data_IF_342314373536
#
_entry.id   IF_342314373536
#
_cell.length_a   1.000
_cell.length_b   1.000
_cell.length_c   1.000
_cell.angle_alpha   90.00
_cell.angle_beta   90.00
_cell.angle_gamma   90.00
#
_symmetry.space_group_name_H-M   'P 1'
#
loop_
_entity.id
_entity.type
_entity.pdbx_description
1 polymer ?
#
# COMPACT_ATOMS: atom_id res chain seq x y z
N UNK A 1 12.32 32.53 7.20
CA UNK A 1 11.80 31.95 8.53
C UNK A 1 11.95 32.79 9.67
N UNK A 2 11.39 33.35 10.93
CA UNK A 2 11.55 33.18 12.00
C UNK A 2 11.78 31.51 12.93
N UNK A 3 12.26 32.27 13.91
CA UNK A 3 12.17 30.66 15.18
C UNK A 3 10.81 30.30 15.02
N UNK A 4 10.45 31.33 15.38
CA UNK A 4 8.29 30.30 15.52
C UNK A 4 8.60 29.46 14.75
N UNK A 5 8.33 29.71 13.17
CA UNK A 5 7.89 29.47 12.18
C UNK A 5 8.66 27.97 11.52
N UNK A 6 10.11 28.28 11.88
CA UNK A 6 11.03 26.92 11.93
C UNK A 6 10.46 25.97 12.75
N UNK A 7 10.00 26.10 14.30
CA UNK A 7 9.78 25.50 15.25
C UNK A 7 8.69 24.64 14.63
N UNK A 8 7.34 25.90 14.00
CA UNK A 8 6.36 24.52 13.93
C UNK A 8 6.45 23.81 12.75
N UNK A 9 7.30 24.24 11.24
CA UNK A 9 7.22 23.80 10.54
C UNK A 9 7.92 22.09 11.12
N UNK A 10 8.84 21.97 11.86
CA UNK A 10 9.64 21.05 12.16
C UNK A 10 8.61 19.91 13.45
N UNK A 11 7.56 20.63 14.19
CA UNK A 11 6.44 19.40 14.40
C UNK A 11 5.77 19.45 13.02
N UNK A 12 5.47 19.97 12.53
CA UNK A 12 4.23 19.63 11.13
C UNK A 12 4.94 18.49 10.70
N UNK A 13 6.87 18.57 10.19
CA UNK A 13 7.39 17.49 9.96
C UNK A 13 7.42 16.19 10.40
N UNK A 14 7.61 16.13 11.83
CA UNK A 14 7.42 15.15 12.59
C UNK A 14 5.91 14.35 12.72
N UNK A 15 4.48 14.95 12.80
CA UNK A 15 3.58 14.71 12.64
C UNK A 15 3.38 14.16 11.07
N UNK A 16 3.91 14.16 10.16
CA UNK A 16 3.71 13.97 8.69
C UNK A 16 4.49 12.33 8.75
N UNK A 17 5.72 12.47 9.56
CA UNK A 17 6.49 11.27 9.77
C UNK A 17 5.67 9.89 10.51
N UNK A 18 5.21 10.72 11.60
CA UNK A 18 3.92 10.20 12.50
C UNK A 18 3.33 9.02 11.78
N UNK A 19 2.35 10.19 10.99
CA UNK A 19 1.25 9.13 10.02
C UNK A 19 1.62 8.19 9.28
N UNK A 20 2.75 8.59 8.57
CA UNK A 20 3.78 7.53 7.86
C UNK A 20 4.10 5.75 8.28
N UNK A 21 4.33 6.56 9.31
CA UNK A 21 4.62 4.92 10.44
C UNK A 21 3.40 4.72 11.05
N UNK A 22 2.58 5.09 11.33
CA UNK A 22 0.95 4.49 11.74
C UNK A 22 0.55 3.83 10.71
N UNK A 23 0.47 4.51 9.42
CA UNK A 23 0.09 3.85 8.18
C UNK A 23 0.94 2.27 7.86
N UNK A 24 2.29 2.65 8.17
CA UNK A 24 2.86 1.38 7.51
C UNK A 24 2.72 0.19 8.57
N UNK A 25 2.41 0.66 10.42
CA UNK A 25 1.85 -0.65 11.10
C UNK A 25 0.95 -0.93 10.99
N UNK A 26 -0.11 -0.14 10.69
CA UNK A 26 -1.45 -0.84 10.27
C UNK A 26 -1.51 -1.68 9.14
N UNK A 27 -0.87 -1.44 8.19
CA UNK A 27 -0.55 -2.01 6.60
C UNK A 27 0.32 -3.38 7.33
N UNK A 28 0.97 -3.56 8.02
CA UNK A 28 1.84 -4.83 8.82
C UNK A 28 0.82 -5.35 9.75
N UNK A 29 -0.06 -5.46 10.05
CA UNK A 29 -0.98 -5.72 10.93
C UNK A 29 -2.00 -6.08 10.60
N UNK A 30 -2.62 -5.77 9.21
CA UNK A 30 -3.66 -6.01 8.98
C UNK A 30 -3.50 -6.58 7.30
N UNK A 31 -3.20 -7.80 7.06
CA UNK A 31 -3.46 -8.61 5.86
C UNK A 31 -4.44 -8.42 5.36
N UNK A 32 -4.58 -8.39 3.66
CA UNK A 32 -5.25 -8.81 2.82
C UNK A 32 -5.99 -10.04 2.81
N UNK A 33 -7.08 -10.44 2.79
CA UNK A 33 -7.76 -11.82 2.75
C UNK A 33 -7.77 -11.78 1.14
N UNK A 34 -7.67 -13.02 0.47
CA UNK A 34 -8.34 -13.22 -1.30
C UNK A 34 -7.74 -14.58 -1.24
N UNK A 35 -8.91 -15.07 -2.40
CA UNK A 35 -9.34 -16.49 -2.80
C UNK A 35 -8.45 -16.53 -3.88
N UNK A 36 -7.66 -15.89 -4.88
CA UNK A 36 -7.08 -15.51 -5.93
C UNK A 36 -6.67 -17.26 -6.08
N UNK A 37 -6.11 -17.51 -5.07
CA UNK A 37 -5.08 -18.64 -5.50
C UNK A 37 -5.95 -19.48 -5.44
N UNK A 38 -6.13 -20.37 -6.61
CA UNK A 38 -7.08 -21.94 -6.20
C UNK A 38 -8.70 -21.77 -5.01
N UNK A 39 -8.94 -20.76 -5.44
CA UNK A 39 -10.43 -20.21 -4.48
C UNK A 39 -10.07 -20.57 -3.21
N UNK A 40 -8.87 -20.82 -2.82
CA UNK A 40 -9.12 -20.76 -1.03
C UNK A 40 -8.61 -18.99 -0.56
N UNK A 41 -9.12 -18.88 0.52
CA UNK A 41 -9.54 -17.66 1.35
C UNK A 41 -7.62 -18.04 1.93
N UNK A 42 -6.63 -16.94 1.88
CA UNK A 42 -5.27 -16.81 2.50
C UNK A 42 -5.11 -15.43 2.78
N UNK A 43 -4.14 -15.03 3.35
CA UNK A 43 -3.90 -13.62 4.11
C UNK A 43 -2.28 -13.25 3.35
N UNK A 44 -2.40 -12.18 2.74
CA UNK A 44 -1.47 -11.39 2.09
C UNK A 44 -0.87 -10.26 2.95
N UNK A 45 0.11 -10.68 3.05
CA UNK A 45 1.12 -9.19 3.54
C UNK A 45 1.14 -7.91 2.47
N UNK A 46 0.87 -6.99 3.01
CA UNK A 46 0.36 -5.80 2.12
C UNK A 46 1.34 -4.55 2.38
N UNK A 47 2.36 -4.89 3.12
CA UNK A 47 3.52 -3.51 3.34
C UNK A 47 4.40 -3.26 2.31
N UNK A 48 4.46 -1.88 1.97
CA UNK A 48 5.23 -1.12 1.38
C UNK A 48 6.49 -2.21 0.17
N UNK A 49 7.18 -2.68 1.40
CA UNK A 49 8.24 -3.50 0.79
C UNK A 49 7.47 -4.73 -0.11
N UNK A 50 6.18 -5.39 0.60
CA UNK A 50 5.58 -6.27 -0.55
C UNK A 50 5.10 -5.58 -1.66
N UNK A 51 4.22 -4.93 -1.43
CA UNK A 51 3.57 -3.85 -2.87
C UNK A 51 5.29 -4.19 -4.07
N UNK A 52 6.44 -3.43 -3.71
CA UNK A 52 7.08 -3.10 -4.46
C UNK A 52 7.89 -4.47 -4.74
N UNK A 53 7.92 -5.58 -4.13
CA UNK A 53 8.34 -6.87 -4.26
C UNK A 53 7.57 -7.69 -5.68
N UNK A 54 6.17 -7.30 -5.12
CA UNK A 54 5.40 -7.79 -5.92
C UNK A 54 5.14 -7.23 -7.40
N UNK A 55 5.27 -5.86 -7.79
CA UNK A 55 6.22 -5.50 -8.51
C UNK A 55 7.11 -5.39 -9.29
N UNK A 56 8.22 -6.03 -8.63
CA UNK A 56 9.59 -6.29 -9.28
C UNK A 56 9.30 -8.22 -9.77
N UNK A 57 8.16 -8.62 -9.10
CA UNK A 57 8.28 -10.10 -9.76
C UNK A 57 7.05 -9.56 -11.21
N UNK A 58 6.21 -9.15 -11.07
CA UNK A 58 5.20 -9.07 -12.20
C UNK A 58 6.62 -8.21 -13.60
N UNK A 59 6.97 -7.33 -13.35
CA UNK A 59 7.88 -6.87 -14.25
C UNK A 59 9.23 -7.86 -14.67
N UNK A 60 9.45 -8.32 -13.74
CA UNK A 60 10.63 -9.70 -14.05
C UNK A 60 10.42 -10.53 -15.19
N UNK A 61 9.19 -11.11 -14.58
CA UNK A 61 8.21 -11.88 -15.48
C UNK A 61 8.01 -11.75 -16.94
N UNK A 62 7.93 -10.05 -16.77
CA UNK A 62 7.27 -9.53 -18.48
C UNK A 62 8.80 -9.13 -19.19
N UNK A 63 9.54 -8.83 -18.48
CA UNK A 63 10.93 -8.50 -19.28
C UNK A 63 11.07 -9.92 -20.00
N UNK A 64 11.21 -11.00 -18.84
CA UNK A 64 11.56 -12.41 -19.08
C UNK A 64 10.74 -12.96 -20.96
N UNK A 65 9.30 -12.91 -20.04
CA UNK A 65 8.37 -13.06 -21.45
C UNK A 65 8.50 -12.46 -23.14
N UNK A 66 8.65 -10.88 -22.75
CA UNK A 66 8.47 -10.26 -23.55
C UNK A 66 8.71 -10.94 -25.26
N UNK A 67 9.67 -10.89 -25.15
CA UNK A 67 10.88 -11.96 -26.44
C UNK A 67 9.91 -12.31 -27.34
N UNK A 68 9.70 -13.74 -26.41
CA UNK A 68 8.81 -14.96 -27.24
C UNK A 68 7.31 -14.41 -27.26
N UNK A 69 6.80 -13.20 -26.68
CA UNK A 69 5.56 -13.04 -26.76
C UNK A 69 5.34 -11.63 -28.16
N UNK A 70 6.34 -11.13 -28.70
CA UNK A 70 6.60 -10.31 -29.89
C UNK A 70 6.70 -11.43 -31.21
N UNK A 71 7.51 -12.55 -30.79
CA UNK A 71 7.77 -13.00 -32.10
C UNK A 71 6.36 -14.42 -32.33
N UNK A 72 5.48 -14.60 -31.09
CA UNK A 72 4.60 -15.28 -31.29
C UNK A 72 5.55 -16.80 -30.80
N UNK A 73 5.85 -17.09 -30.23
CA UNK A 73 6.61 -17.96 -29.78
C UNK A 73 6.79 -18.39 -28.18
N UNK A 74 6.06 -19.97 -27.83
CA UNK A 74 5.93 -20.18 -26.68
C UNK A 74 6.81 -19.90 -25.82
N UNK A 75 5.90 -19.62 -24.50
CA UNK A 75 6.70 -18.64 -23.42
C UNK A 75 7.69 -19.81 -22.68
N UNK A 76 8.99 -20.09 -22.42
CA UNK A 76 9.52 -21.13 -21.69
C UNK A 76 9.06 -21.14 -20.57
N UNK A 77 9.10 -22.88 -20.02
CA UNK A 77 8.70 -23.41 -18.59
C UNK A 77 8.74 -22.72 -18.09
N UNK A 78 10.67 -22.86 -17.86
CA UNK A 78 11.61 -22.37 -17.28
C UNK A 78 11.22 -20.78 -16.33
N UNK A 79 10.47 -19.86 -17.15
CA UNK A 79 9.96 -18.64 -17.27
C UNK A 79 8.80 -18.58 -15.88
N UNK A 80 8.70 -18.38 -14.82
CA UNK A 80 7.97 -19.06 -13.88
C UNK A 80 7.40 -17.79 -12.40
N UNK A 81 6.20 -17.38 -12.71
CA UNK A 81 5.93 -16.96 -11.17
C UNK A 81 6.14 -17.08 -9.66
N UNK A 82 6.58 -17.41 -9.28
CA UNK A 82 6.60 -17.46 -7.95
C UNK A 82 6.26 -16.47 -6.69
N UNK A 83 5.35 -16.65 -5.60
CA UNK A 83 4.93 -15.89 -4.70
C UNK A 83 4.38 -16.35 -3.89
N UNK A 84 4.26 -15.93 -2.15
CA UNK A 84 3.85 -16.21 -1.38
C UNK A 84 2.63 -15.53 -0.73
N UNK A 85 1.93 -16.64 0.39
CA UNK A 85 1.09 -16.28 1.33
C UNK A 85 1.68 -15.66 2.51
N UNK A 86 0.82 -15.02 3.73
CA UNK A 86 1.83 -14.83 4.92
C UNK A 86 2.10 -15.89 5.95
N UNK A 87 3.16 -16.42 5.99
CA UNK A 87 3.27 -17.56 6.81
C UNK A 87 3.89 -18.64 5.88
N UNK A 88 3.37 -18.77 4.89
CA UNK A 88 3.96 -19.69 3.41
C UNK A 88 5.07 -19.62 3.04
N UNK A 89 5.61 -20.61 2.27
CA UNK A 89 6.92 -20.88 1.56
C UNK A 89 6.13 -20.24 0.33
N UNK A 90 6.70 -20.02 -0.92
CA UNK A 90 6.69 -19.51 -2.59
C UNK A 90 5.88 -20.54 -2.96
N UNK A 91 4.75 -20.43 -3.89
CA UNK A 91 3.80 -21.58 -4.61
C UNK A 91 4.37 -20.45 -6.05
N UNK A 92 4.01 -21.58 -6.86
CA UNK A 92 4.02 -21.37 -8.56
C UNK A 92 2.75 -20.56 -8.74
N UNK A 93 2.53 -19.58 -9.46
CA UNK A 93 1.49 -18.76 -9.57
C UNK A 93 1.12 -18.27 -11.21
N UNK A 94 0.12 -18.18 -11.77
CA UNK A 94 0.00 -18.01 -13.14
C UNK A 94 0.31 -16.47 -13.55
N UNK A 95 0.48 -15.73 -14.69
CA UNK A 95 0.63 -14.18 -14.57
C UNK A 95 -1.26 -13.88 -14.38
N UNK A 96 -2.21 -14.44 -14.56
CA UNK A 96 -3.41 -13.70 -14.76
C UNK A 96 -3.77 -13.79 -13.15
N UNK A 97 -3.42 -14.65 -12.21
CA UNK A 97 -3.56 -14.92 -10.75
C UNK A 97 -2.48 -13.64 -9.88
N UNK A 98 -1.69 -14.02 -10.28
CA UNK A 98 -0.73 -13.19 -9.84
C UNK A 98 -0.94 -10.71 -10.00
N UNK A 99 -1.77 -10.80 -11.28
CA UNK A 99 -2.01 -9.60 -11.92
C UNK A 99 -3.17 -9.23 -11.26
N UNK A 100 -4.00 -10.22 -10.84
CA UNK A 100 -5.29 -10.02 -10.31
C UNK A 100 -5.02 -9.58 -8.72
N UNK A 101 -4.02 -10.41 -8.06
CA UNK A 101 -3.95 -10.34 -6.31
C UNK A 101 -3.15 -8.87 -7.08
N UNK A 102 -2.27 -8.57 -7.14
CA UNK A 102 -1.89 -6.63 -7.43
C UNK A 102 -2.99 -5.83 -7.53
N UNK A 103 -3.76 -6.48 -8.81
CA UNK A 103 -5.29 -5.37 -8.43
C UNK A 103 -6.02 -5.11 -7.24
N UNK A 104 -6.16 -6.63 -6.54
CA UNK A 104 -7.09 -6.50 -5.20
C UNK A 104 -6.09 -5.89 -4.07
N UNK A 105 -4.84 -5.84 -4.10
CA UNK A 105 -3.85 -5.13 -2.98
C UNK A 105 -4.03 -3.77 -3.26
N UNK A 106 -3.55 -3.17 -4.23
CA UNK A 106 -4.14 -2.10 -4.96
C UNK A 106 -5.25 -1.26 -4.22
N UNK A 107 -6.34 -1.62 -4.40
CA UNK A 107 -7.89 -1.47 -4.50
C UNK A 107 -7.78 -1.66 -2.36
N UNK A 108 -7.43 -1.93 -2.03
CA UNK A 108 -7.45 -2.64 -0.16
C UNK A 108 -6.16 -1.59 0.21
N UNK A 109 -5.30 -1.49 -0.43
CA UNK A 109 -4.22 -0.52 -0.24
C UNK A 109 -4.31 1.44 -0.38
N UNK A 110 -5.13 1.58 -1.41
CA UNK A 110 -5.59 2.99 -1.62
C UNK A 110 -6.25 3.70 -1.05
N UNK A 111 -7.20 3.33 -0.40
CA UNK A 111 -7.99 4.27 0.48
C UNK A 111 -7.20 4.69 1.74
N UNK A 112 -6.07 3.66 2.20
CA UNK A 112 -5.28 4.36 3.83
C UNK A 112 -4.46 4.92 3.26
N UNK A 113 -3.71 4.93 2.12
CA UNK A 113 -2.59 6.12 1.12
C UNK A 113 -3.35 7.11 1.15
N UNK A 114 -4.50 7.55 0.49
CA UNK A 114 -5.11 8.37 -0.01
C UNK A 114 -5.41 9.20 1.68
N UNK A 115 -5.94 8.35 2.52
CA UNK A 115 -6.21 8.83 3.69
C UNK A 115 -4.98 9.60 4.66
N UNK A 116 -3.80 9.15 4.31
CA UNK A 116 -2.48 9.55 4.45
C UNK A 116 -1.56 10.99 3.87
N UNK A 117 -2.09 11.06 3.05
CA UNK A 117 -1.56 12.41 1.72
C UNK A 117 -2.90 13.19 2.05
N UNK A 118 -4.14 12.97 2.65
CA UNK A 118 -5.15 13.88 2.73
C UNK A 118 -4.23 14.31 4.65
N UNK A 119 -4.36 13.90 4.81
CA UNK A 119 -3.80 14.43 6.71
C UNK A 119 -2.32 15.10 6.37
N UNK A 120 -1.53 14.59 5.62
CA UNK A 120 -0.03 15.21 5.09
C UNK A 120 -0.76 16.75 4.75
N UNK A 121 -1.04 16.95 3.70
CA UNK A 121 -2.23 18.35 3.13
C UNK A 121 -2.60 19.17 4.76
N UNK A 122 -3.54 18.08 5.48
CA UNK A 122 -3.75 19.05 6.39
C UNK A 122 -2.68 20.12 7.51
N UNK A 123 -1.94 18.71 8.25
CA UNK A 123 -0.82 19.15 8.74
C UNK A 123 -0.22 20.27 8.25
N UNK A 124 0.30 20.46 7.06
CA UNK A 124 0.83 21.29 6.10
C UNK A 124 0.05 22.69 6.22
N UNK A 125 -1.00 22.83 6.53
CA UNK A 125 -2.02 24.41 6.74
C UNK A 125 -2.02 24.27 8.03
N UNK A 126 -1.56 23.96 9.19
CA UNK A 126 -1.98 23.79 10.72
C UNK A 126 -1.19 25.42 11.32
N UNK A 127 -1.94 26.31 11.70
CA UNK A 127 -1.21 27.53 11.96
C UNK A 127 -0.70 27.79 13.14
N UNK A 128 -1.25 26.96 13.71
CA UNK A 128 -0.45 26.29 15.26
C UNK A 128 0.11 25.43 16.09
N UNK A 129 0.79 25.36 17.31
CA UNK A 129 1.32 24.13 17.74
C UNK A 129 0.35 22.99 18.21
N UNK A 130 -0.27 24.11 19.10
CA UNK A 130 -1.95 23.11 19.42
C UNK A 130 -2.52 22.70 18.46
N UNK A 131 -3.22 22.79 17.56
CA UNK A 131 -3.89 22.12 16.04
C UNK A 131 -2.76 21.13 15.75
N UNK A 132 -1.06 21.35 15.81
CA UNK A 132 -0.81 20.44 15.31
C UNK A 132 -0.44 18.88 16.32
N UNK A 133 -0.81 19.21 17.67
CA UNK A 133 -0.37 18.32 18.72
C UNK A 133 -2.23 17.60 18.59
N UNK A 134 -3.15 18.59 18.63
CA UNK A 134 -4.44 17.73 19.01
C UNK A 134 -4.90 17.18 17.48
N UNK A 135 -4.44 17.54 16.07
CA UNK A 135 -4.76 16.49 15.24
C UNK A 135 -4.11 14.78 15.20
N UNK A 136 -5.42 13.94 15.67
CA UNK A 136 -4.97 12.84 15.51
C UNK A 136 -4.36 12.15 14.02
N UNK A 137 -3.23 10.96 13.87
CA UNK A 137 -3.25 10.59 12.92
C UNK A 137 -3.07 9.16 12.51
N UNK A 138 -3.80 8.81 13.94
CA UNK A 138 -3.94 7.05 13.81
C UNK A 138 -4.78 6.55 12.60
N UNK A 139 -4.36 5.38 12.19
CA UNK A 139 -4.86 4.81 11.53
C UNK A 139 -5.72 3.13 12.52
N UNK A 140 -6.69 4.15 12.97
CA UNK A 140 -7.57 3.10 13.77
C UNK A 140 -9.38 3.01 13.63
N UNK A 141 -10.10 2.01 13.72
CA UNK A 141 -11.41 1.69 13.75
C UNK A 141 -11.91 3.24 13.04
N UNK A 142 -11.72 4.04 13.71
CA UNK A 142 -12.79 4.90 14.07
C UNK A 142 -12.51 6.44 13.13
N UNK A 143 -10.92 6.62 13.12
CA UNK A 143 -10.52 7.54 12.03
C UNK A 143 -10.90 7.13 10.73
N UNK A 144 -10.44 5.51 10.81
CA UNK A 144 -11.03 4.89 9.12
C UNK A 144 -12.57 5.12 8.93
N UNK A 145 -12.94 5.19 9.46
CA UNK A 145 -14.60 4.83 9.29
C UNK A 145 -15.15 6.42 8.75
N UNK A 146 -14.51 7.49 9.60
CA UNK A 146 -14.67 8.52 9.29
C UNK A 146 -13.74 8.76 7.78
N UNK A 147 -13.06 8.60 7.74
CA UNK A 147 -12.24 8.78 5.85
C UNK A 147 -13.13 8.18 5.16
N UNK A 148 -13.55 6.56 5.60
CA UNK A 148 -14.24 6.15 4.34
C UNK A 148 -15.71 6.46 4.02
N UNK A 149 -16.30 7.16 5.37
CA UNK A 149 -17.71 7.96 4.65
C UNK A 149 -17.18 9.50 4.36
N UNK A 150 -16.17 9.61 4.43
CA UNK A 150 -15.90 11.00 3.37
C UNK A 150 -15.26 10.54 1.99
N UNK A 151 -14.53 9.38 1.34
CA UNK A 151 -14.12 9.10 0.69
C UNK A 151 -15.53 8.94 -0.41
N UNK A 152 -16.58 7.66 0.26
CA UNK A 152 -17.65 7.39 -0.16
C UNK A 152 -18.90 8.58 -0.95
N UNK A 153 -18.78 9.95 -0.06
CA UNK A 153 -19.68 11.07 0.14
C UNK A 153 -19.02 11.60 -1.58
N UNK A 154 -17.53 11.50 -1.77
CA UNK A 154 -17.07 12.77 -2.87
C UNK A 154 -17.57 11.73 -4.16
N UNK A 155 -18.32 10.71 -4.36
CA UNK A 155 -18.40 9.85 -5.59
C UNK A 155 -19.85 10.46 -6.23
#
# INVERSE_FOLDING_TARGET
MNNTERYLNSMREAKIYKSKDDLANYLAEHPLKSCIKGGIEKKYTVTQEKQNQLTSVITSYLNSAFPYMMVNEPIPESIKIYWNSMGCVCEEWTYEEITLLKKEIDEYVRPFVSMQQHLEVVICGLPTQKEIKELSVEFNEVNINLWMKHLNGQK
#
